data_IF_881380481583
#
_entry.id   IF_881380481583
#
_cell.length_a   1.000
_cell.length_b   1.000
_cell.length_c   1.000
_cell.angle_alpha   90.00
_cell.angle_beta   90.00
_cell.angle_gamma   90.00
#
_symmetry.space_group_name_H-M   'P 1'
#
loop_
_entity.id
_entity.type
_entity.pdbx_description
1 polymer ?
#
# COMPACT_ATOMS: atom_id res chain seq x y z
N UNK A 1 8.14 6.21 -7.40
CA UNK A 1 8.20 4.52 -8.29
C UNK A 1 6.83 3.95 -8.16
N UNK A 2 6.40 3.87 -9.28
CA UNK A 2 5.53 3.08 -9.68
C UNK A 2 5.00 1.82 -9.88
N UNK A 3 4.41 0.94 -9.23
CA UNK A 3 4.58 -0.58 -9.77
C UNK A 3 3.14 -0.78 -10.47
N UNK A 4 3.29 -1.23 -12.10
CA UNK A 4 1.42 -1.62 -12.41
C UNK A 4 1.97 -3.14 -12.20
N UNK A 5 0.70 -3.70 -11.75
CA UNK A 5 0.63 -4.83 -11.25
C UNK A 5 -1.06 -5.61 -12.00
N UNK A 6 -0.94 -6.15 -12.87
CA UNK A 6 -2.40 -6.94 -13.52
C UNK A 6 -3.40 -6.83 -12.68
N UNK A 7 -3.21 -8.20 -11.49
CA UNK A 7 -3.41 -7.97 -10.29
C UNK A 7 -3.00 -7.82 -9.09
N UNK A 8 -3.91 -7.43 -7.61
CA UNK A 8 -2.72 -7.52 -6.89
C UNK A 8 -4.17 -7.79 -5.92
N UNK A 9 -3.71 -9.27 -5.18
CA UNK A 9 -4.85 -9.28 -4.15
C UNK A 9 -4.51 -8.64 -2.56
N UNK A 10 -5.50 -7.54 -2.20
CA UNK A 10 -5.14 -6.87 -1.00
C UNK A 10 -6.76 -6.56 -0.65
N UNK A 11 -6.90 -6.48 1.01
CA UNK A 11 -7.85 -6.32 1.49
C UNK A 11 -8.98 -4.90 1.19
N UNK A 12 -7.69 -3.81 1.25
CA UNK A 12 -8.21 -2.79 0.26
C UNK A 12 -9.23 -2.66 -1.11
N UNK A 13 -8.59 -3.61 -2.40
CA UNK A 13 -9.02 -4.01 -3.43
C UNK A 13 -10.28 -4.94 -3.15
N UNK A 14 -10.24 -5.76 -2.08
CA UNK A 14 -11.34 -6.80 -1.87
C UNK A 14 -12.75 -5.93 -1.40
N UNK A 15 -12.44 -4.87 -0.83
CA UNK A 15 -13.42 -4.29 -0.03
C UNK A 15 -13.82 -3.07 -0.98
N UNK A 16 -12.67 -2.68 -1.77
CA UNK A 16 -13.59 -1.71 -3.33
C UNK A 16 -14.43 -2.30 -4.32
N UNK A 17 -13.92 -3.79 -4.71
CA UNK A 17 -14.37 -4.51 -5.61
C UNK A 17 -15.80 -5.00 -4.90
N UNK A 18 -16.33 -5.03 -3.54
CA UNK A 18 -17.22 -5.58 -2.72
C UNK A 18 -18.42 -4.12 -2.84
N UNK A 19 -17.93 -3.37 -2.97
CA UNK A 19 -18.75 -1.93 -2.58
C UNK A 19 -18.65 -1.43 -1.75
N UNK A 20 -17.94 -1.87 -0.78
CA UNK A 20 -17.71 -1.73 0.15
C UNK A 20 -17.08 0.11 1.13
N UNK A 21 -16.40 0.37 -0.01
CA UNK A 21 -15.29 1.69 0.38
C UNK A 21 -15.88 2.41 -1.31
N UNK A 22 -15.79 3.47 -1.14
CA UNK A 22 -15.85 4.31 -2.40
C UNK A 22 -14.35 4.75 -2.49
N UNK A 23 -13.31 4.64 -2.02
CA UNK A 23 -12.07 5.35 -2.17
C UNK A 23 -11.30 4.29 -1.58
N UNK A 24 -10.12 3.26 -2.56
CA UNK A 24 -9.09 2.71 -1.74
C UNK A 24 -7.55 3.20 -2.39
N UNK A 25 -6.53 2.48 -2.12
CA UNK A 25 -5.63 2.98 -1.60
C UNK A 25 -4.52 1.42 -1.42
N UNK A 26 -3.28 1.32 -1.93
CA UNK A 26 -2.30 0.85 -1.03
C UNK A 26 -0.89 1.04 -1.02
N UNK A 27 -0.74 1.17 0.07
CA UNK A 27 0.77 2.40 0.12
C UNK A 27 1.40 0.72 0.41
N UNK A 28 2.99 0.49 0.44
CA UNK A 28 3.80 -0.31 0.39
C UNK A 28 5.30 -0.25 0.13
N UNK A 29 6.20 -0.75 0.62
CA UNK A 29 7.29 -0.41 -0.17
C UNK A 29 8.05 -1.83 -0.65
N UNK A 30 8.74 -1.85 -1.87
CA UNK A 30 9.28 -2.92 -2.12
C UNK A 30 10.09 -3.98 -0.84
N UNK A 31 9.73 -5.31 -1.44
CA UNK A 31 10.46 -6.73 -0.68
C UNK A 31 10.09 -7.69 -1.35
N UNK A 32 11.42 -8.10 -1.12
CA UNK A 32 11.58 -9.43 -1.59
C UNK A 32 10.87 -10.87 -0.81
N UNK A 33 10.39 -12.07 -1.40
CA UNK A 33 9.87 -13.67 -0.78
C UNK A 33 9.34 -13.45 0.63
N UNK A 34 8.25 -12.37 -0.42
CA UNK A 34 7.12 -12.66 0.68
C UNK A 34 6.12 -13.63 1.09
N UNK A 35 6.04 -13.54 1.65
CA UNK A 35 5.54 -15.35 2.77
C UNK A 35 6.87 -15.71 3.13
N UNK A 36 7.66 -15.93 2.88
CA UNK A 36 8.79 -16.26 3.33
C UNK A 36 9.85 -15.79 4.57
N UNK A 37 10.98 -15.81 4.35
CA UNK A 37 12.32 -14.91 4.56
C UNK A 37 12.40 -13.81 4.24
N UNK A 38 11.75 -12.68 4.73
CA UNK A 38 11.42 -11.41 3.83
C UNK A 38 12.64 -10.33 3.96
N UNK A 39 13.14 -9.85 2.59
CA UNK A 39 13.92 -8.77 2.89
C UNK A 39 13.24 -7.64 2.17
N UNK A 40 13.53 -6.23 3.10
CA UNK A 40 13.34 -4.63 2.70
C UNK A 40 14.18 -4.07 2.87
N UNK A 41 14.42 -2.96 1.82
CA UNK A 41 15.08 -1.72 2.60
C UNK A 41 14.42 -0.54 3.34
N UNK A 42 15.26 -0.87 4.58
CA UNK A 42 14.91 0.20 6.02
C UNK A 42 13.61 1.94 5.45
N UNK A 43 14.90 2.38 4.54
CA UNK A 43 14.63 3.45 3.68
C UNK A 43 12.92 3.20 3.01
N UNK A 44 13.40 1.92 2.65
CA UNK A 44 11.41 2.46 1.77
C UNK A 44 10.52 2.28 3.03
N UNK A 45 10.38 1.27 3.55
CA UNK A 45 9.63 1.56 5.22
C UNK A 45 9.27 2.62 5.41
N UNK A 46 10.43 3.53 6.25
CA UNK A 46 10.73 4.98 6.76
C UNK A 46 9.55 5.58 5.93
N UNK A 47 9.34 5.74 4.28
CA UNK A 47 8.80 6.63 3.47
C UNK A 47 7.57 6.26 3.35
N UNK A 48 7.03 5.08 3.40
CA UNK A 48 5.87 4.45 3.28
C UNK A 48 5.33 5.12 5.04
N UNK A 49 5.76 5.25 6.09
CA UNK A 49 5.78 5.77 7.17
C UNK A 49 5.31 7.51 6.87
N UNK A 50 6.05 8.21 6.26
CA UNK A 50 5.97 9.50 5.83
C UNK A 50 5.11 9.57 4.92
N UNK A 51 4.86 9.01 3.91
CA UNK A 51 3.52 8.96 3.07
C UNK A 51 2.15 8.76 4.12
N UNK A 52 2.56 7.56 4.67
CA UNK A 52 1.00 7.60 5.51
C UNK A 52 0.51 8.65 6.35
N UNK A 53 1.30 9.20 7.06
CA UNK A 53 1.20 10.56 7.37
C UNK A 53 0.76 11.84 6.98
N UNK A 54 1.43 12.20 5.80
CA UNK A 54 0.98 12.96 4.83
C UNK A 54 -0.17 12.83 4.52
N UNK A 55 -0.59 11.60 3.71
CA UNK A 55 -2.11 11.22 2.96
C UNK A 55 -3.58 11.41 4.48
N UNK A 56 -2.69 11.20 5.72
CA UNK A 56 -3.89 11.42 7.31
C UNK A 56 -3.44 12.83 7.50
N UNK A 57 -2.92 13.19 7.11
CA UNK A 57 -3.09 15.07 7.58
C UNK A 57 -3.89 15.60 6.59
N UNK A 58 -3.75 15.49 5.09
CA UNK A 58 -4.17 16.06 3.97
C UNK A 58 -5.87 15.30 3.49
N UNK A 59 -5.82 14.12 4.28
CA UNK A 59 -6.90 13.76 3.67
C UNK A 59 -8.38 14.67 3.48
N UNK A 60 -8.49 15.03 2.14
CA UNK A 60 -10.05 15.43 2.43
C UNK A 60 -11.30 15.03 2.89
N UNK A 61 -11.90 14.89 3.93
CA UNK A 61 -12.85 14.70 5.04
C UNK A 61 -14.04 14.98 3.62
#
# INVERSE_FOLDING_TARGET
QEAVLSAFGSDAGLARKAGAVPRSACVGFPAENSHGYEVAHLGGMLNCGRLLEAVARDWPL
#
